data_IF_498882077402
#
_entry.id   IF_498882077402
#
_cell.length_a   1.000
_cell.length_b   1.000
_cell.length_c   1.000
_cell.angle_alpha   90.00
_cell.angle_beta   90.00
_cell.angle_gamma   90.00
#
_symmetry.space_group_name_H-M   'P 1'
#
loop_
_entity.id
_entity.type
_entity.pdbx_description
1 polymer ?
#
# COMPACT_ATOMS: atom_id res chain seq x y z
N UNK A 1 -9.15 -27.37 1.43
CA UNK A 1 -9.78 -26.58 1.24
C UNK A 1 -9.73 -25.42 0.23
N UNK A 2 -10.73 -25.80 -1.24
CA UNK A 2 -10.38 -24.77 -2.18
C UNK A 2 -10.74 -23.08 -1.73
N UNK A 3 -10.50 -22.28 -2.48
CA UNK A 3 -10.69 -20.41 -1.71
C UNK A 3 -12.09 -20.35 -2.24
N UNK A 4 -12.56 -21.26 -2.97
CA UNK A 4 -14.32 -20.75 -3.44
C UNK A 4 -15.13 -21.28 -2.18
N UNK A 5 -14.46 -22.50 -1.66
CA UNK A 5 -15.37 -22.91 -0.01
C UNK A 5 -15.51 -22.21 0.86
N UNK A 6 -14.02 -21.47 0.60
CA UNK A 6 -13.58 -20.20 1.84
C UNK A 6 -14.29 -19.10 1.25
N UNK A 7 -14.70 -18.84 0.66
CA UNK A 7 -15.08 -17.40 -0.49
C UNK A 7 -16.65 -17.27 0.09
N UNK A 8 -17.77 -18.56 -0.15
CA UNK A 8 -18.92 -19.05 0.24
C UNK A 8 -18.99 -19.49 1.77
N UNK A 9 -18.16 -19.82 2.61
CA UNK A 9 -18.09 -19.19 3.87
C UNK A 9 -17.39 -17.93 4.45
N UNK A 10 -16.62 -16.82 3.62
CA UNK A 10 -17.13 -15.73 4.04
C UNK A 10 -18.38 -14.99 4.15
N UNK A 11 -18.67 -15.50 2.75
CA UNK A 11 -21.03 -14.92 2.55
C UNK A 11 -22.02 -15.03 3.44
N UNK A 12 -21.16 -16.68 3.98
CA UNK A 12 -22.22 -17.00 5.30
C UNK A 12 -22.44 -16.08 6.12
N UNK A 13 -20.76 -15.59 6.30
CA UNK A 13 -20.53 -14.71 7.79
C UNK A 13 -21.01 -13.14 7.65
N UNK A 14 -21.12 -12.60 5.95
CA UNK A 14 -21.39 -11.18 6.10
C UNK A 14 -22.87 -11.41 6.24
N UNK A 15 -22.80 -9.87 6.78
CA UNK A 15 -24.46 -9.13 7.88
C UNK A 15 -25.15 -8.57 5.95
N UNK A 16 -24.73 -8.72 5.01
CA UNK A 16 -25.17 -8.70 3.56
C UNK A 16 -24.33 -9.21 2.66
N UNK A 17 -24.78 -10.36 2.09
CA UNK A 17 -24.48 -11.37 1.29
C UNK A 17 -24.20 -10.99 -0.14
N UNK A 18 -25.63 -10.25 -0.43
CA UNK A 18 -25.65 -8.96 -2.11
C UNK A 18 -24.47 -8.04 -2.15
N UNK A 19 -23.58 -7.49 -0.32
CA UNK A 19 -22.98 -6.71 -0.92
C UNK A 19 -21.64 -6.94 -1.06
N UNK A 20 -21.14 -6.75 -1.93
CA UNK A 20 -19.28 -7.10 -2.57
C UNK A 20 -19.02 -6.66 -1.28
N UNK A 21 -18.65 -5.83 -0.60
CA UNK A 21 -17.86 -5.19 0.15
C UNK A 21 -18.07 -5.78 1.43
N UNK A 22 -19.32 -6.17 1.95
CA UNK A 22 -19.56 -6.86 3.15
C UNK A 22 -18.90 -8.69 2.81
N UNK A 23 -18.87 -9.04 1.57
CA UNK A 23 -18.14 -10.16 1.76
C UNK A 23 -17.09 -10.00 1.22
N UNK A 24 -16.06 -9.13 0.94
CA UNK A 24 -14.59 -8.97 1.36
C UNK A 24 -14.55 -8.58 3.09
N UNK A 25 -15.11 -7.54 3.54
CA UNK A 25 -14.82 -7.63 5.10
C UNK A 25 -15.07 -8.98 5.26
N UNK A 26 -15.98 -9.79 5.49
CA UNK A 26 -16.34 -10.83 6.01
C UNK A 26 -14.60 -11.96 5.81
N UNK A 27 -14.21 -11.51 4.19
CA UNK A 27 -12.87 -12.66 3.75
C UNK A 27 -11.59 -12.14 4.49
N UNK A 28 -11.43 -10.75 4.86
CA UNK A 28 -10.83 -10.04 5.79
C UNK A 28 -10.25 -10.63 6.84
N UNK A 29 -11.68 -10.78 7.61
CA UNK A 29 -11.82 -11.51 9.01
C UNK A 29 -11.29 -13.06 9.12
N UNK A 30 -12.09 -13.56 7.87
CA UNK A 30 -11.82 -15.17 7.61
C UNK A 30 -10.03 -15.45 7.65
N UNK A 31 -9.41 -14.63 6.94
CA UNK A 31 -7.98 -15.31 6.12
C UNK A 31 -7.04 -14.47 7.30
N UNK A 32 -7.69 -13.81 8.33
CA UNK A 32 -7.25 -13.49 9.35
C UNK A 32 -6.77 -14.72 10.85
N UNK A 33 -8.53 -15.12 10.60
CA UNK A 33 -8.46 -16.54 11.77
C UNK A 33 -7.68 -17.88 10.84
N UNK A 34 -7.38 -17.65 9.58
CA UNK A 34 -7.07 -18.73 9.18
C UNK A 34 -5.47 -18.65 9.15
N UNK A 35 -4.78 -17.06 9.07
CA UNK A 35 -3.52 -17.02 9.12
C UNK A 35 -3.08 -17.26 11.20
N UNK A 36 -3.98 -16.83 11.68
CA UNK A 36 -3.49 -17.62 13.47
C UNK A 36 -3.76 -18.89 13.73
N UNK A 37 -4.63 -19.64 12.99
CA UNK A 37 -4.45 -21.00 12.94
C UNK A 37 -3.09 -21.99 12.20
N UNK A 38 -2.67 -21.23 10.94
CA UNK A 38 -1.40 -21.22 9.97
C UNK A 38 -0.31 -21.27 11.28
N UNK A 39 -0.18 -20.38 12.36
CA UNK A 39 0.63 -20.47 12.89
C UNK A 39 0.88 -21.50 14.24
N UNK A 40 0.14 -21.87 14.44
CA UNK A 40 -0.13 -23.18 15.29
C UNK A 40 -0.11 -24.89 14.57
N UNK A 41 -0.05 -24.69 13.01
CA UNK A 41 0.07 -25.50 12.31
C UNK A 41 1.77 -25.28 11.74
N UNK A 42 2.15 -26.62 10.93
CA UNK A 42 3.34 -26.52 10.25
C UNK A 42 3.19 -25.02 9.43
N UNK A 43 4.46 -24.44 8.95
CA UNK A 43 4.61 -23.58 8.66
C UNK A 43 4.28 -23.04 7.13
N UNK A 44 4.46 -23.81 6.21
CA UNK A 44 4.14 -23.92 4.89
C UNK A 44 2.86 -23.46 3.90
N UNK A 45 2.10 -23.81 4.51
CA UNK A 45 0.64 -24.19 3.64
C UNK A 45 -0.47 -23.12 4.32
N UNK A 46 -0.51 -22.55 5.19
CA UNK A 46 -1.46 -21.70 5.92
C UNK A 46 -1.83 -20.25 5.26
N UNK A 47 -1.10 -19.46 5.10
CA UNK A 47 -0.63 -18.26 4.25
C UNK A 47 -1.19 -18.25 2.97
N UNK A 48 -1.10 -19.16 2.15
CA UNK A 48 -1.40 -19.48 0.30
C UNK A 48 -3.04 -19.74 0.07
N UNK A 49 -3.81 -20.03 1.44
CA UNK A 49 -5.23 -20.26 1.40
C UNK A 49 -5.71 -18.44 1.16
N UNK A 50 -5.34 -17.88 2.23
CA UNK A 50 -5.83 -16.57 2.82
C UNK A 50 -5.27 -15.69 1.81
N UNK A 51 -4.44 -15.68 1.04
CA UNK A 51 -4.12 -15.30 0.12
C UNK A 51 -5.34 -15.31 -1.16
N UNK A 52 -5.35 -16.69 -1.25
CA UNK A 52 -5.95 -17.02 -2.35
C UNK A 52 -7.27 -16.45 -2.42
N UNK A 53 -7.98 -16.73 -1.20
CA UNK A 53 -8.96 -15.88 -0.53
C UNK A 53 -9.83 -14.62 -0.81
N UNK A 54 -8.63 -14.33 -0.57
CA UNK A 54 -8.50 -12.40 -1.00
C UNK A 54 -8.34 -11.81 -2.26
N UNK A 55 -7.64 -12.70 -2.86
CA UNK A 55 -8.08 -12.38 -4.60
C UNK A 55 -8.73 -12.69 -5.39
N UNK A 56 -9.81 -13.73 -4.66
CA UNK A 56 -11.16 -13.93 -5.51
C UNK A 56 -12.19 -12.79 -4.47
N UNK A 57 -11.98 -12.69 -4.00
CA UNK A 57 -13.25 -11.35 -3.29
C UNK A 57 -12.82 -10.09 -3.88
N UNK A 58 -11.57 -10.19 -3.99
CA UNK A 58 -11.11 -8.74 -4.41
C UNK A 58 -11.72 -8.86 -6.13
N UNK A 59 -11.53 -9.61 -6.99
CA UNK A 59 -12.02 -10.04 -8.35
C UNK A 59 -13.62 -10.16 -7.96
N UNK A 60 -14.36 -10.43 -7.33
CA UNK A 60 -15.48 -10.56 -7.69
C UNK A 60 -16.21 -9.01 -6.94
N UNK A 61 -15.55 -8.50 -6.07
CA UNK A 61 -16.17 -6.66 -5.53
C UNK A 61 -15.88 -5.74 -7.10
N UNK A 62 -14.48 -6.11 -7.65
CA UNK A 62 -14.06 -5.81 -9.08
C UNK A 62 -15.09 -5.96 -10.18
N UNK A 63 -15.67 -6.92 -10.25
CA UNK A 63 -16.89 -7.53 -11.22
C UNK A 63 -17.90 -6.86 -11.17
N UNK A 64 -18.39 -6.47 -9.38
CA UNK A 64 -19.24 -6.35 -9.22
C UNK A 64 -19.42 -4.46 -9.40
N UNK A 65 -18.48 -3.97 -10.05
CA UNK A 65 -17.86 -2.55 -10.17
C UNK A 65 -17.81 -1.32 -9.23
N UNK A 66 -17.37 -2.10 -8.06
CA UNK A 66 -16.69 -1.67 -6.69
C UNK A 66 -15.09 -1.23 -7.10
N UNK A 67 -14.98 0.37 -6.61
CA UNK A 67 -13.77 0.78 -7.36
C UNK A 67 -12.82 0.29 -6.33
N UNK A 68 -11.63 0.80 -6.59
CA UNK A 68 -10.42 0.35 -5.69
C UNK A 68 -10.28 0.95 -4.45
N UNK A 69 -10.43 2.30 -4.36
CA UNK A 69 -10.98 3.15 -3.34
C UNK A 69 -11.32 2.60 -2.45
N UNK A 70 -12.75 2.03 -2.72
CA UNK A 70 -13.57 1.53 -1.88
C UNK A 70 -13.18 0.14 -1.14
N UNK A 71 -12.30 -0.52 -1.73
CA UNK A 71 -11.68 -1.98 -2.06
C UNK A 71 -10.67 -1.56 -0.73
N UNK A 72 -10.04 -0.79 -1.03
CA UNK A 72 -8.65 -0.15 0.02
C UNK A 72 -9.11 0.25 1.26
N UNK A 73 -10.23 1.07 1.16
CA UNK A 73 -10.80 1.52 2.63
C UNK A 73 -10.81 0.37 3.25
N UNK A 74 -11.64 -0.78 3.26
CA UNK A 74 -11.77 -2.01 3.79
C UNK A 74 -10.69 -2.53 4.26
N UNK A 75 -9.55 -2.81 3.45
CA UNK A 75 -8.42 -2.91 3.82
C UNK A 75 -7.41 -2.63 5.36
N UNK A 76 -8.17 -0.84 4.87
CA UNK A 76 -7.25 -0.07 5.96
C UNK A 76 -7.91 -0.13 6.99
N UNK A 77 -9.35 -0.26 7.09
CA UNK A 77 -10.45 -0.24 8.14
C UNK A 77 -10.40 -1.19 9.20
N UNK A 78 -9.37 -2.89 8.57
CA UNK A 78 -9.44 -4.04 9.04
C UNK A 78 -8.13 -4.17 10.05
N UNK A 79 -6.96 -3.40 9.16
CA UNK A 79 -5.71 -2.95 9.74
C UNK A 79 -6.08 -1.65 11.04
N UNK A 80 -6.85 -0.66 11.15
CA UNK A 80 -7.19 -0.08 12.33
C UNK A 80 -7.47 -0.98 13.64
N UNK A 81 -8.96 -1.73 12.89
CA UNK A 81 -9.47 -2.86 14.20
C UNK A 81 -8.00 -4.00 14.83
N UNK A 82 -7.38 -4.48 13.87
CA UNK A 82 -5.72 -5.23 14.33
C UNK A 82 -5.34 -4.35 15.38
N UNK A 83 -4.81 -3.11 15.05
CA UNK A 83 -3.80 -2.11 15.83
C UNK A 83 -4.58 -1.88 17.19
N UNK A 84 -5.76 -1.91 16.89
CA UNK A 84 -6.89 -1.48 18.01
C UNK A 84 -7.43 -2.86 18.89
N UNK A 85 -6.72 -4.03 18.61
CA UNK A 85 -7.21 -5.37 19.82
C UNK A 85 -5.97 -5.29 20.33
N UNK A 86 -4.60 -4.83 19.18
CA UNK A 86 -3.00 -5.34 19.37
C UNK A 86 -2.54 -4.23 20.46
N UNK A 87 -3.06 -3.28 20.51
CA UNK A 87 -2.30 -2.34 21.57
C UNK A 87 -2.57 -2.23 22.83
N UNK A 88 -3.56 -3.24 23.44
CA UNK A 88 -3.38 -3.29 24.81
C UNK A 88 -2.97 -4.32 25.63
N UNK A 89 -1.82 -4.14 24.58
CA UNK A 89 -0.57 -5.41 26.00
C UNK A 89 1.22 -4.82 25.88
N UNK A 90 1.23 -3.26 25.45
CA UNK A 90 2.40 -3.28 25.00
C UNK A 90 2.25 -1.24 25.55
N UNK A 91 1.83 -1.24 26.72
CA UNK A 91 1.41 0.44 27.24
C UNK A 91 0.71 0.09 28.47
N UNK A 92 0.70 0.35 30.21
CA UNK A 92 1.61 1.32 30.62
C UNK A 92 2.47 0.79 31.58
N UNK A 93 3.78 0.74 32.04
CA UNK A 93 4.35 0.96 33.00
C UNK A 93 5.90 1.04 33.01
N UNK A 94 6.63 0.89 31.57
CA UNK A 94 8.10 1.48 31.47
C UNK A 94 8.25 2.33 30.31
N UNK A 95 7.96 3.42 29.76
CA UNK A 95 8.47 4.62 29.89
C UNK A 95 9.05 5.47 30.97
N UNK A 96 10.31 6.06 31.39
CA UNK A 96 11.34 5.34 30.13
C UNK A 96 12.85 4.63 30.71
N UNK A 97 13.38 4.32 29.37
CA UNK A 97 14.84 3.46 29.04
C UNK A 97 14.99 2.69 28.02
N UNK A 98 14.11 2.04 27.58
CA UNK A 98 14.72 0.80 26.61
C UNK A 98 14.05 0.83 25.48
N UNK A 99 13.73 1.61 25.00
CA UNK A 99 13.49 2.10 23.66
C UNK A 99 14.62 2.20 23.03
N UNK A 100 16.04 1.64 22.54
CA UNK A 100 16.10 1.36 21.07
C UNK A 100 16.52 0.42 20.33
N UNK A 101 15.66 -1.14 20.20
CA UNK A 101 16.52 -2.14 19.55
C UNK A 101 15.80 -2.70 18.42
N UNK A 102 14.38 -2.97 18.37
CA UNK A 102 13.84 -3.71 17.15
C UNK A 102 13.26 -2.80 16.15
N UNK A 103 13.15 -1.19 16.31
CA UNK A 103 12.91 -0.55 14.64
C UNK A 103 13.83 -0.16 14.26
N UNK A 104 14.48 -0.69 14.13
CA UNK A 104 15.42 0.13 12.55
C UNK A 104 15.63 -0.09 10.97
N UNK A 105 14.73 -1.74 10.88
CA UNK A 105 15.33 -2.17 9.43
C UNK A 105 14.40 -1.44 9.05
N UNK A 106 13.21 -1.30 8.55
CA UNK A 106 11.90 -0.98 7.87
C UNK A 106 11.85 0.29 7.49
N UNK A 107 12.01 1.39 8.48
CA UNK A 107 11.93 2.83 8.49
C UNK A 107 13.26 3.84 7.67
N UNK A 108 14.40 2.78 8.15
CA UNK A 108 15.73 3.43 7.06
C UNK A 108 15.45 2.73 6.10
N UNK A 109 14.74 1.89 5.40
CA UNK A 109 14.84 1.38 4.23
C UNK A 109 13.32 2.31 3.20
N UNK A 110 12.65 2.85 3.66
CA UNK A 110 11.83 3.79 3.67
C UNK A 110 12.15 5.29 3.02
N UNK A 111 13.05 5.68 4.25
CA UNK A 111 13.68 6.88 3.93
C UNK A 111 14.85 6.81 3.07
N UNK A 112 15.14 5.96 3.33
CA UNK A 112 16.87 6.03 1.89
C UNK A 112 16.38 5.82 0.64
N UNK A 113 15.22 5.24 0.43
CA UNK A 113 14.55 5.29 -0.96
C UNK A 113 13.88 6.40 -1.15
N UNK A 114 13.19 6.94 0.00
CA UNK A 114 13.00 8.83 -0.35
C UNK A 114 13.93 9.47 -0.79
N UNK A 115 14.79 9.70 -0.02
CA UNK A 115 15.92 9.92 -0.12
C UNK A 115 16.31 9.90 -1.92
N UNK A 116 16.72 8.61 -2.49
CA UNK A 116 17.29 8.39 -3.56
C UNK A 116 16.32 9.17 -4.86
N UNK A 117 14.81 8.88 -4.41
CA UNK A 117 13.81 9.09 -5.05
C UNK A 117 14.13 11.15 -5.68
N UNK A 118 14.48 11.84 -4.71
CA UNK A 118 14.32 13.25 -4.65
C UNK A 118 15.81 13.15 -5.33
N UNK A 119 16.82 12.70 -4.76
CA UNK A 119 17.77 13.04 -5.17
C UNK A 119 17.88 12.79 -7.21
N UNK A 120 17.30 11.13 -7.63
CA UNK A 120 16.96 11.27 -8.86
C UNK A 120 15.99 11.91 -9.62
N UNK A 121 15.08 13.02 -8.85
CA UNK A 121 14.10 13.66 -9.59
C UNK A 121 14.65 14.78 -10.10
N UNK A 122 13.36 15.27 -10.95
CA UNK A 122 13.51 16.51 -11.52
C UNK A 122 14.11 17.99 -10.67
N UNK A 123 14.94 18.55 -10.58
CA UNK A 123 14.89 19.59 -9.48
C UNK A 123 14.09 20.16 -9.50
N UNK A 124 12.87 20.77 -10.61
CA UNK A 124 12.44 21.72 -10.93
C UNK A 124 10.68 21.28 -10.31
N UNK A 125 10.73 20.17 -10.73
CA UNK A 125 8.95 19.70 -10.94
C UNK A 125 8.98 18.18 -10.11
N UNK A 126 10.14 17.87 -9.34
CA UNK A 126 10.13 16.72 -8.34
C UNK A 126 9.65 15.74 -9.13
N UNK A 127 9.44 15.51 -10.30
CA UNK A 127 9.12 13.98 -11.20
C UNK A 127 10.02 13.36 -11.08
N UNK A 128 9.95 12.09 -10.61
CA UNK A 128 11.35 11.01 -11.02
C UNK A 128 11.54 10.38 -12.34
N UNK A 129 12.71 10.06 -12.54
CA UNK A 129 13.15 8.97 -13.64
C UNK A 129 12.07 8.05 -13.68
N UNK A 130 11.88 7.82 -14.99
CA UNK A 130 10.78 6.50 -15.90
C UNK A 130 10.87 6.27 -16.75
N UNK A 131 10.24 5.33 -17.76
CA UNK A 131 9.57 5.11 -19.20
C UNK A 131 9.09 6.02 -19.54
N UNK A 132 9.32 6.95 -20.48
CA UNK A 132 8.58 8.23 -21.17
C UNK A 132 9.29 9.72 -20.35
N UNK A 133 10.26 9.75 -19.82
CA UNK A 133 10.93 10.80 -18.87
C UNK A 133 11.65 11.20 -19.47
N UNK A 134 12.23 12.07 -20.50
CA UNK A 134 13.56 12.12 -20.24
C UNK A 134 14.55 13.11 -19.63
N UNK A 135 15.72 12.60 -19.58
CA UNK A 135 16.32 13.63 -18.07
C UNK A 135 17.67 14.42 -18.43
N UNK A 136 18.01 15.76 -18.63
CA UNK A 136 19.52 16.32 -18.61
C UNK A 136 20.17 16.21 -17.03
N UNK A 137 21.13 15.66 -17.67
CA UNK A 137 21.80 15.75 -16.14
C UNK A 137 23.34 17.30 -16.44
N UNK A 138 23.28 18.11 -15.20
CA UNK A 138 24.13 18.93 -15.33
C UNK A 138 24.52 18.99 -13.73
N UNK A 139 25.92 20.01 -13.48
CA UNK A 139 26.89 19.70 -12.37
C UNK A 139 26.13 19.84 -10.92
N UNK A 140 25.08 21.06 -11.23
CA UNK A 140 24.39 21.07 -9.77
C UNK A 140 22.89 20.78 -9.86
N UNK A 141 22.36 19.62 -11.01
CA UNK A 141 20.50 19.18 -11.46
C UNK A 141 20.65 18.62 -12.46
N UNK A 142 19.31 18.10 -12.03
CA UNK A 142 18.80 17.68 -13.48
C UNK A 142 17.46 18.09 -13.57
N UNK A 143 17.20 18.08 -14.86
CA UNK A 143 16.03 18.90 -15.69
C UNK A 143 15.01 17.99 -16.45
N UNK A 144 13.52 17.52 -16.53
CA UNK A 144 13.18 17.01 -17.05
C UNK A 144 12.80 17.22 -19.01
N UNK A 145 12.81 16.94 -19.30
CA UNK A 145 12.19 17.31 -20.82
C UNK A 145 10.99 18.28 -21.05
N UNK A 146 9.91 18.16 -20.65
CA UNK A 146 8.80 18.96 -20.07
C UNK A 146 9.08 20.21 -19.07
N UNK A 147 9.99 20.40 -18.50
CA UNK A 147 10.52 21.61 -17.53
C UNK A 147 11.66 22.36 -18.54
N UNK A 148 12.56 21.30 -19.67
CA UNK A 148 13.05 21.86 -20.21
C UNK A 148 12.69 23.03 -21.42
N UNK A 149 10.88 22.08 -22.47
CA UNK A 149 10.02 23.12 -22.78
C UNK A 149 9.47 24.50 -22.05
N UNK A 150 8.97 24.10 -21.08
CA UNK A 150 8.34 25.16 -20.37
C UNK A 150 9.62 26.35 -20.30
N UNK A 151 10.99 26.16 -20.21
CA UNK A 151 11.70 27.04 -19.69
C UNK A 151 12.02 27.68 -21.29
N UNK A 152 11.89 27.04 -22.36
CA UNK A 152 12.01 27.50 -23.60
C UNK A 152 11.02 28.65 -23.56
N UNK A 153 9.98 28.37 -23.49
CA UNK A 153 8.51 29.02 -23.90
C UNK A 153 8.89 30.22 -23.04
N UNK A 154 9.10 30.44 -21.72
CA UNK A 154 9.15 31.09 -20.75
C UNK A 154 10.78 32.21 -21.61
N UNK A 155 11.52 32.12 -22.13
CA UNK A 155 12.56 32.70 -22.30
C UNK A 155 11.94 32.91 -24.10
N UNK A 156 11.61 32.74 -24.79
CA UNK A 156 11.21 33.03 -26.17
C UNK A 156 10.09 33.84 -25.68
N UNK A 157 9.25 34.18 -24.85
CA UNK A 157 7.86 34.79 -24.69
C UNK A 157 8.87 36.31 -23.98
N UNK A 158 10.18 36.09 -23.35
CA UNK A 158 10.74 37.64 -22.85
C UNK A 158 11.02 38.11 -23.52
N UNK A 159 11.78 37.25 -24.66
CA UNK A 159 13.09 37.68 -26.23
C UNK A 159 11.82 38.56 -26.82
N UNK A 160 11.06 38.17 -26.74
CA UNK A 160 9.62 38.84 -27.55
C UNK A 160 8.84 40.51 -26.81
N UNK A 161 9.13 40.09 -25.36
CA UNK A 161 8.88 41.44 -24.69
C UNK A 161 9.86 42.49 -24.41
N UNK A 162 11.70 42.24 -24.88
CA UNK A 162 12.46 43.17 -25.20
C UNK A 162 12.54 43.33 -26.63
#
# INVERSE_FOLDING_TARGET
>A
MEPSDLLDRARSRSADPADPLENLSAAIALAAELAEQAEQAEPADGHRHGDALLDLAVRQAREAGVSWAAIMERFTAARASARRRFAPRFAPRFAPRLAPRFAPRFAHRHLANRRRRIETSCSFCRRPPGPGVHMVHGEGGRICDRCVALAGDIVATLARRS
#
